data_IF_166145912086
#
_entry.id   IF_166145912086
#
_cell.length_a   1.000
_cell.length_b   1.000
_cell.length_c   1.000
_cell.angle_alpha   90.00
_cell.angle_beta   90.00
_cell.angle_gamma   90.00
#
_symmetry.space_group_name_H-M   'P 1'
#
loop_
_entity.id
_entity.type
_entity.pdbx_description
1 polymer ?
#
# COMPACT_ATOMS: atom_id res chain seq x y z
N UNK A 1 -12.08 24.76 24.12
CA UNK A 1 -11.90 23.08 23.97
C UNK A 1 -12.21 22.95 22.59
N UNK A 2 -10.80 22.90 21.57
CA UNK A 2 -10.59 22.99 20.05
C UNK A 2 -11.24 21.43 19.72
N UNK A 3 -12.11 22.12 18.91
CA UNK A 3 -13.56 20.64 18.30
C UNK A 3 -12.50 19.75 17.46
N UNK A 4 -12.45 18.72 17.66
CA UNK A 4 -11.64 17.74 17.16
C UNK A 4 -12.33 17.55 15.57
N UNK A 5 -11.87 17.95 14.39
CA UNK A 5 -12.49 17.96 13.31
C UNK A 5 -11.64 16.52 12.92
N UNK A 6 -11.62 15.04 12.04
CA UNK A 6 -11.39 14.50 11.77
C UNK A 6 -10.90 15.07 10.00
N UNK A 7 -9.62 14.48 10.37
CA UNK A 7 -8.38 15.44 9.17
C UNK A 7 -9.06 14.44 7.87
N UNK A 8 -8.74 15.49 6.66
CA UNK A 8 -8.55 14.71 5.64
C UNK A 8 -8.19 13.38 5.54
N UNK A 9 -8.65 12.76 4.64
CA UNK A 9 -8.22 11.51 4.43
C UNK A 9 -6.42 11.35 4.20
N UNK A 10 -6.17 12.50 3.06
CA UNK A 10 -4.99 12.18 2.86
C UNK A 10 -4.00 12.42 3.95
N UNK A 11 -4.27 13.70 4.88
CA UNK A 11 -3.76 14.04 5.85
C UNK A 11 -3.14 13.10 7.14
N UNK A 12 -4.79 12.23 7.23
CA UNK A 12 -4.73 11.29 7.76
C UNK A 12 -3.70 9.93 7.38
N UNK A 13 -3.19 9.72 6.39
CA UNK A 13 -2.93 8.57 5.91
C UNK A 13 -1.27 8.94 5.96
N UNK A 14 -1.11 10.19 5.37
CA UNK A 14 0.06 10.65 5.58
C UNK A 14 0.90 10.60 6.90
N UNK A 15 -0.05 10.75 7.90
CA UNK A 15 -0.11 10.45 9.89
C UNK A 15 0.42 9.70 9.69
N UNK A 16 -0.34 7.96 9.32
CA UNK A 16 0.18 6.89 9.63
C UNK A 16 1.18 6.33 9.16
N UNK A 17 1.19 7.22 7.78
CA UNK A 17 2.92 6.74 7.43
C UNK A 17 4.63 7.33 8.06
N UNK A 18 4.22 8.51 8.45
CA UNK A 18 5.23 9.09 10.02
C UNK A 18 5.02 8.04 10.79
N UNK A 19 4.18 7.54 11.55
CA UNK A 19 4.30 6.95 12.13
C UNK A 19 4.66 5.76 12.00
N UNK A 20 4.48 4.75 11.06
CA UNK A 20 4.84 3.55 10.48
C UNK A 20 6.57 3.95 10.72
N UNK A 21 7.24 5.25 9.80
CA UNK A 21 8.35 4.90 10.08
C UNK A 21 8.80 5.53 10.98
N UNK A 22 8.64 6.08 12.25
CA UNK A 22 8.91 6.41 13.44
C UNK A 22 8.93 4.80 14.30
N UNK A 23 7.75 4.30 13.95
CA UNK A 23 7.90 3.06 14.59
C UNK A 23 9.44 1.97 14.23
N UNK A 24 9.53 1.83 12.78
CA UNK A 24 10.67 1.20 12.09
C UNK A 24 11.96 1.83 12.60
N UNK A 25 11.87 3.01 12.94
CA UNK A 25 13.36 3.57 13.68
C UNK A 25 13.37 2.87 14.90
N UNK A 26 12.59 2.53 15.47
CA UNK A 26 12.52 1.88 17.46
C UNK A 26 12.48 0.70 17.02
N UNK A 27 11.98 -0.06 16.29
CA UNK A 27 12.24 -1.35 16.18
C UNK A 27 13.34 -2.40 15.26
N UNK A 28 14.04 -2.85 16.04
CA UNK A 28 15.06 -3.82 15.44
C UNK A 28 14.96 -4.52 14.66
N UNK A 29 15.41 -4.64 13.31
CA UNK A 29 15.28 -5.60 12.06
C UNK A 29 15.97 -6.99 12.45
N UNK A 30 14.94 -7.81 12.12
CA UNK A 30 15.49 -9.19 12.15
C UNK A 30 14.99 -10.36 11.11
N UNK A 31 16.04 -11.33 11.27
CA UNK A 31 15.66 -12.35 9.98
C UNK A 31 15.62 -13.51 11.15
N UNK A 32 14.70 -14.37 10.49
CA UNK A 32 14.93 -15.95 10.60
C UNK A 32 15.37 -17.02 9.81
N UNK A 33 16.49 -17.62 10.32
CA UNK A 33 16.57 -18.72 8.84
C UNK A 33 15.19 -20.19 8.98
N UNK A 34 14.80 -19.97 7.63
CA UNK A 34 13.77 -20.65 6.87
C UNK A 34 14.63 -22.27 6.26
N UNK A 35 14.46 -23.44 6.98
CA UNK A 35 14.57 -24.68 6.06
C UNK A 35 13.66 -25.51 5.94
N UNK A 36 14.15 -26.13 4.59
CA UNK A 36 12.70 -27.10 4.15
C UNK A 36 13.01 -28.21 4.75
N UNK A 37 12.04 -28.33 5.28
CA UNK A 37 11.63 -29.91 5.91
C UNK A 37 11.29 -31.06 4.96
N UNK A 38 11.46 -32.25 5.53
CA UNK A 38 11.42 -33.31 5.29
C UNK A 38 10.03 -33.17 4.16
N UNK A 39 9.05 -32.79 4.31
CA UNK A 39 7.77 -32.36 3.68
C UNK A 39 8.05 -31.41 2.56
N UNK A 40 9.02 -30.61 2.25
CA UNK A 40 8.91 -29.71 1.11
C UNK A 40 8.48 -28.22 1.39
N UNK A 41 8.54 -28.49 2.70
CA UNK A 41 8.12 -27.09 3.26
C UNK A 41 8.65 -26.41 4.45
N UNK A 42 9.19 -24.88 3.84
CA UNK A 42 9.67 -23.94 4.41
C UNK A 42 9.14 -23.78 6.32
N UNK A 43 10.43 -24.35 7.29
CA UNK A 43 10.20 -24.21 8.08
C UNK A 43 11.20 -22.93 9.09
N UNK A 44 10.76 -22.17 9.82
CA UNK A 44 11.35 -21.36 10.56
C UNK A 44 11.90 -22.23 11.51
N UNK A 45 13.20 -22.28 11.53
CA UNK A 45 14.12 -22.43 13.12
C UNK A 45 13.99 -21.96 14.44
N UNK A 46 13.32 -22.54 15.10
CA UNK A 46 13.07 -22.19 16.39
C UNK A 46 14.57 -21.28 17.42
N UNK A 47 14.34 -20.05 17.42
CA UNK A 47 16.01 -19.74 18.28
C UNK A 47 16.58 -19.15 17.38
N UNK A 48 16.70 -19.16 16.11
CA UNK A 48 17.28 -18.56 14.68
C UNK A 48 17.22 -17.15 14.39
N UNK A 49 17.11 -16.13 15.77
CA UNK A 49 16.20 -14.98 15.51
C UNK A 49 17.46 -14.34 15.53
N UNK A 50 17.93 -13.69 14.16
CA UNK A 50 19.59 -13.05 14.14
C UNK A 50 18.56 -11.59 14.03
N UNK A 51 19.36 -10.34 14.52
CA UNK A 51 19.61 -8.99 14.26
C UNK A 51 20.05 -8.89 12.98
N UNK A 52 19.65 -8.27 11.80
CA UNK A 52 20.34 -7.98 10.43
C UNK A 52 20.33 -6.88 10.74
N UNK A 53 21.79 -5.89 10.12
CA UNK A 53 22.38 -4.56 9.98
C UNK A 53 22.08 -3.90 8.87
N UNK A 54 20.53 -3.70 9.18
CA UNK A 54 19.72 -3.38 8.05
C UNK A 54 20.34 -1.07 7.91
N UNK A 55 20.13 -0.86 7.01
CA UNK A 55 20.51 0.98 7.04
C UNK A 55 19.20 1.52 7.81
N UNK A 56 19.53 2.28 8.47
CA UNK A 56 18.49 3.37 8.89
C UNK A 56 17.98 3.82 8.01
N UNK A 57 16.06 3.48 7.26
CA UNK A 57 15.74 4.17 6.41
C UNK A 57 15.76 5.61 5.95
N UNK A 58 15.83 6.16 5.08
CA UNK A 58 16.45 7.61 4.71
C UNK A 58 14.73 8.29 5.25
N UNK A 59 14.46 9.41 5.95
CA UNK A 59 13.52 10.37 5.62
C UNK A 59 12.72 10.26 4.50
N UNK A 60 13.74 10.51 3.35
CA UNK A 60 13.33 10.86 1.82
C UNK A 60 12.34 9.43 1.52
N UNK A 61 12.32 8.32 2.29
CA UNK A 61 11.96 7.09 1.32
C UNK A 61 10.30 7.88 1.77
N UNK A 62 10.34 8.28 3.01
CA UNK A 62 8.64 8.85 2.75
C UNK A 62 7.65 9.38 1.51
N UNK A 63 8.76 10.10 1.01
CA UNK A 63 8.30 10.62 -0.70
C UNK A 63 8.48 9.37 -1.58
N UNK A 64 9.48 8.46 -1.45
CA UNK A 64 9.03 7.58 -2.19
C UNK A 64 8.21 6.39 -2.11
N UNK A 65 7.84 6.19 -0.94
CA UNK A 65 6.54 5.32 -0.86
C UNK A 65 5.34 5.57 -1.08
N UNK A 66 5.04 6.69 -1.18
CA UNK A 66 4.00 7.18 -2.34
C UNK A 66 3.85 6.53 -3.52
N UNK A 67 4.73 6.99 -4.52
CA UNK A 67 4.54 6.61 -5.74
C UNK A 67 4.81 4.90 -5.79
N UNK A 68 5.56 4.28 -5.13
CA UNK A 68 5.69 2.68 -4.78
C UNK A 68 4.28 2.46 -4.24
N UNK A 69 3.25 2.94 -3.55
CA UNK A 69 2.29 2.32 -3.08
C UNK A 69 1.20 2.75 -4.16
N UNK A 70 1.17 3.73 -4.83
CA UNK A 70 0.63 4.19 -6.53
C UNK A 70 0.84 2.55 -7.25
N UNK A 71 2.37 2.19 -7.57
CA UNK A 71 2.71 0.96 -8.35
C UNK A 71 2.10 -0.16 -7.96
N UNK A 72 1.67 -0.44 -6.81
CA UNK A 72 1.71 -1.48 -6.03
C UNK A 72 -0.16 -1.52 -6.74
N UNK A 73 -0.59 -0.27 -5.97
CA UNK A 73 -2.08 -0.42 -6.66
C UNK A 73 -2.41 -0.10 -8.73
N UNK A 74 -1.48 -0.32 -9.63
CA UNK A 74 -1.50 0.20 -10.88
C UNK A 74 -2.51 -0.76 -11.25
N UNK A 75 -2.85 -1.67 -11.13
CA UNK A 75 -4.20 -2.59 -11.77
C UNK A 75 -5.83 -2.54 -11.08
N UNK A 76 -5.30 -2.24 -10.17
CA UNK A 76 -6.99 -1.45 -9.63
C UNK A 76 -7.42 0.12 -10.37
N UNK A 77 -6.37 1.09 -9.92
CA UNK A 77 -6.33 2.10 -10.84
C UNK A 77 -6.14 2.17 -12.08
N UNK A 78 -6.02 1.65 -13.07
CA UNK A 78 -5.84 1.63 -14.75
C UNK A 78 -7.12 0.45 -14.90
N UNK A 79 -7.81 -0.21 -13.93
CA UNK A 79 -9.10 -0.77 -13.88
C UNK A 79 -10.38 0.06 -13.64
N UNK A 80 -10.59 0.76 -12.71
CA UNK A 80 -11.16 2.29 -12.36
C UNK A 80 -11.08 3.12 -13.69
N UNK A 81 -10.01 3.40 -13.80
CA UNK A 81 -9.88 4.38 -15.03
C UNK A 81 -10.45 3.78 -16.33
N UNK A 82 -10.37 2.54 -16.97
CA UNK A 82 -10.53 2.11 -17.97
C UNK A 82 -12.22 1.95 -17.86
N UNK A 83 -13.22 1.77 -16.64
CA UNK A 83 -14.95 1.40 -16.53
C UNK A 83 -14.84 3.19 -16.64
N UNK A 84 -14.41 4.29 -15.83
CA UNK A 84 -14.99 5.55 -15.79
C UNK A 84 -14.44 5.56 -17.16
N UNK A 85 -13.70 6.04 -17.76
CA UNK A 85 -13.40 6.08 -19.31
C UNK A 85 -14.21 5.29 -20.12
N UNK A 86 -14.40 4.18 -20.62
CA UNK A 86 -15.29 3.36 -21.04
C UNK A 86 -16.93 3.94 -20.67
N UNK A 87 -16.94 4.48 -19.45
CA UNK A 87 -18.51 4.65 -19.24
C UNK A 87 -18.88 6.06 -19.50
N UNK A 88 -17.81 7.11 -19.47
CA UNK A 88 -17.83 8.14 -20.32
C UNK A 88 -18.11 8.45 -21.65
N UNK A 89 -17.33 7.41 -22.43
CA UNK A 89 -17.62 7.61 -24.06
C UNK A 89 -19.17 6.82 -23.79
N UNK A 90 -19.67 5.75 -23.25
CA UNK A 90 -20.70 5.46 -23.85
C UNK A 90 -21.69 6.54 -23.50
N UNK A 91 -21.50 7.32 -22.70
CA UNK A 91 -22.29 8.21 -21.94
C UNK A 91 -22.62 9.57 -23.08
N UNK A 92 -21.06 9.41 -23.28
CA UNK A 92 -21.58 10.83 -24.85
C UNK A 92 -21.53 10.87 -25.79
N UNK A 93 -21.67 9.32 -26.60
CA UNK A 93 -22.46 8.90 -27.54
C UNK A 93 -23.62 8.64 -27.45
N UNK A 94 -24.28 8.58 -26.42
CA UNK A 94 -25.97 8.22 -26.30
C UNK A 94 -25.97 7.27 -26.40
N UNK A 95 -24.80 6.49 -26.08
CA UNK A 95 -25.23 4.50 -26.36
C UNK A 95 -25.15 3.87 -24.99
N UNK A 96 -25.35 4.57 -24.22
CA UNK A 96 -25.59 4.40 -22.71
C UNK A 96 -27.41 4.42 -22.76
N UNK A 97 -27.90 5.92 -23.06
CA UNK A 97 -29.17 6.26 -22.80
C UNK A 97 -30.19 5.07 -23.85
N UNK A 98 -29.63 4.98 -25.23
CA UNK A 98 -30.06 4.15 -26.27
C UNK A 98 -29.82 2.87 -25.45
N UNK A 99 -29.45 2.42 -24.65
CA UNK A 99 -29.48 1.03 -23.86
C UNK A 99 -30.31 0.73 -22.82
N UNK A 100 -30.51 2.02 -22.04
CA UNK A 100 -31.49 2.03 -21.15
C UNK A 100 -32.98 2.03 -21.57
N UNK A 101 -32.93 2.88 -22.83
CA UNK A 101 -34.51 2.86 -23.63
C UNK A 101 -35.29 3.50 -22.79
N UNK A 102 -34.22 4.92 -22.96
CA UNK A 102 -35.08 6.62 -22.43
C UNK A 102 -34.59 7.48 -23.67
#
# INVERSE_FOLDING_TARGET
MAKFRVPHTLVLLFGIMIMAMVLAYILPQGEFDRVENQQGREQVVPGSYEEVESGRLSPLRLFTAIPEGFAAAQDIIFFIFLIGGTFGVLRATGAADAMIGV
#
